data_IF_738883756706
#
_entry.id   IF_738883756706
#
_cell.length_a   1.000
_cell.length_b   1.000
_cell.length_c   1.000
_cell.angle_alpha   90.00
_cell.angle_beta   90.00
_cell.angle_gamma   90.00
#
_symmetry.space_group_name_H-M   'P 1'
#
loop_
_entity.id
_entity.type
_entity.pdbx_description
1 polymer ?
#
# COMPACT_ATOMS: atom_id res chain seq x y z
N UNK A 1 -0.25 -31.22 -16.43
CA UNK A 1 -0.27 -30.15 -15.26
C UNK A 1 -1.51 -29.77 -14.69
N UNK A 2 -2.24 -30.70 -13.84
CA UNK A 2 -3.55 -30.10 -13.17
C UNK A 2 -3.36 -28.60 -12.63
N UNK A 3 -4.46 -28.18 -12.48
CA UNK A 3 -5.15 -26.71 -11.47
C UNK A 3 -4.13 -26.97 -10.06
N UNK A 4 -3.46 -25.59 -9.84
CA UNK A 4 -2.91 -25.38 -8.64
C UNK A 4 -3.83 -25.29 -7.49
N UNK A 5 -4.31 -25.89 -6.68
CA UNK A 5 -5.04 -26.00 -5.52
C UNK A 5 -4.56 -24.62 -4.87
N UNK A 6 -5.59 -23.76 -4.64
CA UNK A 6 -5.96 -23.00 -3.65
C UNK A 6 -5.64 -23.32 -2.39
N UNK A 7 -4.41 -23.45 -1.60
CA UNK A 7 -3.89 -23.81 -0.04
C UNK A 7 -5.41 -23.07 0.65
N UNK A 8 -6.33 -24.02 1.22
CA UNK A 8 -7.37 -23.30 2.14
C UNK A 8 -7.58 -23.47 3.91
N UNK A 9 -5.86 -23.15 4.14
CA UNK A 9 -5.57 -23.22 5.37
C UNK A 9 -4.26 -22.06 5.38
N UNK A 10 -4.86 -21.15 6.41
CA UNK A 10 -3.49 -20.35 6.71
C UNK A 10 -3.26 -19.52 8.24
N UNK A 11 -2.09 -19.84 8.23
CA UNK A 11 -2.09 -18.91 9.90
C UNK A 11 -1.77 -17.46 9.42
N UNK A 12 -2.59 -16.86 10.27
CA UNK A 12 -2.79 -15.02 10.08
C UNK A 12 -2.58 -14.77 11.30
N UNK A 13 -1.71 -13.46 11.31
CA UNK A 13 -1.24 -12.70 12.82
C UNK A 13 -2.72 -11.25 12.36
N UNK A 14 -3.61 -11.60 13.98
CA UNK A 14 -4.37 -10.59 13.84
C UNK A 14 -4.02 -10.08 15.21
N UNK A 15 -3.62 -8.52 15.09
CA UNK A 15 -2.99 -7.55 16.40
C UNK A 15 -2.18 -8.29 17.39
N UNK A 16 -1.05 -8.81 16.34
CA UNK A 16 0.10 -10.13 17.20
C UNK A 16 -0.18 -11.07 17.90
N UNK A 17 -1.74 -11.79 17.59
CA UNK A 17 -2.00 -13.22 18.02
C UNK A 17 -2.16 -14.30 16.47
N UNK A 18 -1.39 -15.30 16.71
CA UNK A 18 -1.59 -16.20 15.52
C UNK A 18 -2.54 -16.80 15.25
N UNK A 19 -3.10 -16.80 14.28
CA UNK A 19 -4.62 -17.61 13.95
C UNK A 19 -4.52 -18.58 13.02
N UNK A 20 -5.31 -19.82 13.15
CA UNK A 20 -5.21 -20.81 11.95
C UNK A 20 -6.60 -20.49 11.80
N UNK A 21 -6.74 -20.04 10.33
CA UNK A 21 -8.03 -19.66 9.26
C UNK A 21 -8.17 -20.83 8.31
N UNK A 22 -9.70 -21.72 8.10
CA UNK A 22 -9.77 -22.21 6.96
C UNK A 22 -10.89 -21.06 5.97
N UNK A 23 -10.45 -21.21 5.04
CA UNK A 23 -10.45 -20.45 3.68
C UNK A 23 -11.22 -21.26 2.47
N UNK A 24 -12.93 -21.22 2.93
CA UNK A 24 -13.70 -22.13 1.84
C UNK A 24 -13.96 -21.23 0.19
N UNK A 25 -13.12 -21.47 -0.83
CA UNK A 25 -13.16 -20.58 -2.02
C UNK A 25 -14.59 -20.38 -2.42
N UNK A 26 -15.37 -19.22 -2.72
CA UNK A 26 -16.53 -19.10 -3.06
C UNK A 26 -16.77 -19.03 -4.56
N UNK A 27 -15.72 -19.30 -5.44
CA UNK A 27 -15.34 -19.15 -6.56
C UNK A 27 -14.38 -18.36 -7.34
N UNK A 28 -13.97 -18.81 -8.18
CA UNK A 28 -12.77 -18.28 -8.82
C UNK A 28 -11.37 -19.24 -9.01
N UNK A 29 -11.23 -19.52 -10.47
CA UNK A 29 -9.78 -19.93 -10.50
C UNK A 29 -8.91 -18.95 -10.46
N UNK A 30 -7.49 -20.15 -9.92
CA UNK A 30 -6.24 -19.03 -10.01
C UNK A 30 -5.73 -19.75 -11.51
N UNK A 31 -5.50 -18.45 -12.62
CA UNK A 31 -4.90 -18.54 -13.99
C UNK A 31 -3.20 -18.89 -13.51
N UNK A 32 -2.52 -19.81 -13.62
CA UNK A 32 -1.53 -20.45 -13.71
C UNK A 32 -0.86 -20.00 -14.86
N UNK A 33 -0.36 -18.82 -14.82
CA UNK A 33 0.25 -18.10 -15.81
C UNK A 33 0.71 -16.34 -16.04
N UNK A 34 0.09 -15.60 -15.25
CA UNK A 34 -0.14 -14.57 -15.00
C UNK A 34 1.17 -13.80 -13.95
N UNK A 35 2.38 -13.68 -14.61
CA UNK A 35 3.24 -13.38 -13.41
C UNK A 35 2.29 -12.16 -13.19
N UNK A 36 2.12 -12.35 -11.67
CA UNK A 36 1.90 -10.80 -10.74
C UNK A 36 2.60 -9.71 -11.41
N UNK A 37 1.87 -8.43 -11.55
CA UNK A 37 1.93 -7.32 -12.06
C UNK A 37 3.22 -6.92 -10.72
N UNK A 38 3.83 -6.43 -11.08
CA UNK A 38 4.86 -5.93 -9.74
C UNK A 38 4.54 -5.01 -9.35
N UNK A 39 4.22 -5.21 -8.07
CA UNK A 39 3.62 -4.71 -6.70
C UNK A 39 4.39 -3.15 -6.32
N UNK A 40 4.62 -2.07 -6.89
CA UNK A 40 5.61 -1.30 -6.62
C UNK A 40 5.64 -1.76 -5.54
N UNK A 41 7.19 -2.11 -4.84
CA UNK A 41 7.79 -2.08 -3.06
C UNK A 41 7.51 -1.15 -2.46
N UNK A 42 6.39 -1.25 -1.14
CA UNK A 42 6.55 -0.31 -0.55
C UNK A 42 7.50 0.67 -0.18
N UNK A 43 7.37 2.16 -0.11
CA UNK A 43 8.02 2.77 -0.26
C UNK A 43 9.15 3.14 0.91
N UNK A 44 10.85 2.60 0.67
CA UNK A 44 11.32 2.31 1.76
C UNK A 44 11.49 3.52 2.91
N UNK A 45 11.49 3.52 4.27
CA UNK A 45 11.36 4.46 5.46
C UNK A 45 12.78 4.94 5.43
N UNK A 46 12.64 6.13 4.87
CA UNK A 46 13.48 6.81 4.99
C UNK A 46 13.28 8.30 6.34
N UNK A 47 14.52 8.34 6.83
CA UNK A 47 14.56 9.22 8.20
C UNK A 47 14.35 10.10 7.78
N UNK A 48 13.53 11.39 8.37
CA UNK A 48 13.01 12.29 8.21
C UNK A 48 11.98 12.44 7.07
N UNK A 49 11.80 11.72 6.33
CA UNK A 49 10.77 12.21 5.43
C UNK A 49 9.48 12.26 5.78
N UNK A 50 8.62 13.30 5.08
CA UNK A 50 7.24 13.49 5.53
C UNK A 50 6.61 12.37 4.75
N UNK A 51 5.59 11.47 5.12
CA UNK A 51 4.75 10.65 4.89
C UNK A 51 3.19 10.68 4.98
N UNK A 52 2.59 10.56 4.16
CA UNK A 52 0.99 10.27 4.15
C UNK A 52 0.82 9.06 4.49
N UNK A 53 -0.72 8.98 5.39
CA UNK A 53 -1.29 7.90 5.47
C UNK A 53 -2.02 7.52 4.06
N UNK A 54 -2.41 7.67 3.13
CA UNK A 54 -2.83 7.58 2.30
C UNK A 54 -2.47 6.92 0.95
N UNK A 55 -2.95 6.60 0.42
CA UNK A 55 -2.27 6.48 -1.03
C UNK A 55 -2.79 7.73 -2.16
N UNK A 56 -2.14 8.47 -2.89
CA UNK A 56 -2.39 9.42 -3.63
C UNK A 56 -1.27 9.78 -4.88
N UNK A 57 -2.07 10.69 -5.74
CA UNK A 57 -1.11 11.23 -6.80
C UNK A 57 -0.90 12.72 -6.28
N UNK A 58 0.49 12.80 -6.35
CA UNK A 58 1.31 14.10 -5.85
C UNK A 58 0.66 15.28 -6.86
N UNK A 59 -0.18 16.23 -7.07
CA UNK A 59 -0.66 17.35 -8.00
C UNK A 59 0.66 18.67 -7.77
N UNK A 60 1.14 19.24 -6.39
CA UNK A 60 1.86 20.16 -6.89
C UNK A 60 2.81 20.06 -5.51
N UNK A 61 4.03 20.51 -5.77
CA UNK A 61 5.35 20.56 -4.40
C UNK A 61 5.10 22.11 -4.25
N UNK A 62 5.29 22.33 -2.88
CA UNK A 62 5.28 23.94 -2.70
C UNK A 62 6.30 24.54 -1.71
N UNK A 63 7.60 23.50 -2.13
CA UNK A 63 8.66 23.58 -1.42
C UNK A 63 10.03 24.19 -2.05
N UNK A 64 11.16 24.28 -2.09
CA UNK A 64 12.22 24.38 -2.92
C UNK A 64 13.66 23.37 -2.28
N UNK A 65 14.19 22.76 -3.05
CA UNK A 65 15.07 22.41 -1.87
C UNK A 65 16.01 22.83 -0.99
N UNK A 66 16.46 23.06 0.08
CA UNK A 66 17.18 23.76 0.61
C UNK A 66 16.00 24.69 1.56
N UNK A 67 14.78 24.44 1.74
CA UNK A 67 13.73 25.10 2.33
C UNK A 67 13.71 24.82 3.20
N UNK A 68 13.54 25.98 4.28
CA UNK A 68 13.41 25.58 6.16
C UNK A 68 11.60 25.38 6.19
N UNK A 69 11.11 23.92 6.53
CA UNK A 69 9.58 23.60 6.69
C UNK A 69 9.56 23.78 8.43
N UNK A 70 8.25 24.08 8.45
CA UNK A 70 8.17 23.95 10.22
C UNK A 70 6.65 23.19 10.31
N UNK A 71 6.58 22.57 11.58
CA UNK A 71 5.61 21.63 12.10
C UNK A 71 4.17 22.44 11.52
N UNK A 72 3.20 21.69 10.60
CA UNK A 72 2.12 22.78 10.47
C UNK A 72 2.22 23.36 8.90
N UNK A 73 3.48 23.73 8.22
CA UNK A 73 3.74 23.81 6.89
C UNK A 73 3.34 23.10 5.68
N UNK A 74 2.99 23.71 4.71
CA UNK A 74 1.91 22.76 3.57
C UNK A 74 3.26 23.04 2.83
N UNK A 75 3.68 21.41 2.51
CA UNK A 75 4.95 21.07 1.09
C UNK A 75 4.17 20.47 0.37
N UNK A 76 2.76 20.01 -0.10
CA UNK A 76 2.50 19.62 -1.17
C UNK A 76 1.30 19.17 -1.15
N UNK A 77 0.46 19.21 -2.32
CA UNK A 77 -0.99 19.09 -2.23
C UNK A 77 -0.68 17.28 -2.65
N UNK A 78 -1.47 16.12 -2.48
CA UNK A 78 -2.08 14.68 -2.81
C UNK A 78 -3.71 14.72 -3.82
N UNK A 79 -3.82 14.42 -4.61
CA UNK A 79 -5.18 13.57 -4.41
C UNK A 79 -5.21 12.44 -4.14
N UNK A 80 -6.14 12.08 -3.23
CA UNK A 80 -6.45 10.92 -2.92
C UNK A 80 -7.92 10.66 -2.62
N UNK A 81 -8.58 9.39 -3.23
CA UNK A 81 -9.90 9.07 -3.34
C UNK A 81 -10.66 10.07 -4.02
N UNK A 82 -10.22 11.09 -4.97
CA UNK A 82 -10.89 11.85 -5.62
C UNK A 82 -11.06 13.09 -4.72
N UNK A 83 -9.99 13.43 -3.53
CA UNK A 83 -10.11 14.43 -2.90
C UNK A 83 -8.62 14.88 -2.83
N UNK A 84 -8.54 16.60 -2.88
CA UNK A 84 -7.49 16.98 -2.55
C UNK A 84 -7.09 16.88 -0.70
N UNK A 85 -5.76 16.43 -1.07
CA UNK A 85 -5.53 17.19 0.97
C UNK A 85 -4.18 18.05 0.67
N UNK A 86 -3.65 18.53 2.04
CA UNK A 86 -2.52 19.78 1.63
C UNK A 86 -1.92 18.62 2.87
N UNK A 87 -0.64 18.36 2.82
CA UNK A 87 0.57 18.04 3.74
C UNK A 87 1.63 18.70 3.51
#
# INVERSE_FOLDING_TARGET
MGPAQIPTEFEVEVDGEPYEVKVIPAGGFLVAGAGKPAVPGKPKDIEGAVKTNMQGTILSIKVNKGDKVKKGDIIATIEAMKMEQEI
#
